data_IF_107735298742
#
_entry.id   IF_107735298742
#
_cell.length_a   1.000
_cell.length_b   1.000
_cell.length_c   1.000
_cell.angle_alpha   90.00
_cell.angle_beta   90.00
_cell.angle_gamma   90.00
#
_symmetry.space_group_name_H-M   'P 1'
#
loop_
_entity.id
_entity.type
_entity.pdbx_description
1 polymer ?
#
# COMPACT_ATOMS: atom_id res chain seq x y z
N UNK A 1 -3.93 -1.20 -8.55
CA UNK A 1 -3.62 -1.53 -9.72
C UNK A 1 -2.61 -0.86 -10.77
N UNK A 2 -2.01 -1.49 -11.28
CA UNK A 2 -0.93 -0.31 -12.15
C UNK A 2 -1.80 0.81 -12.86
N UNK A 3 -1.36 2.18 -12.81
CA UNK A 3 -2.19 3.07 -13.67
C UNK A 3 -1.30 3.15 -15.36
N UNK A 4 -2.32 2.21 -16.49
CA UNK A 4 -1.67 2.53 -17.61
C UNK A 4 -1.78 4.36 -18.31
N UNK A 5 -0.91 4.45 -18.64
CA UNK A 5 -1.01 5.44 -20.14
C UNK A 5 -0.48 5.48 -21.12
N UNK A 6 -1.16 5.83 -22.22
CA UNK A 6 -1.10 5.78 -23.74
C UNK A 6 -1.18 4.17 -24.26
N UNK A 7 -1.71 2.98 -23.80
CA UNK A 7 -1.93 1.95 -23.78
C UNK A 7 -0.75 1.15 -23.21
N UNK A 8 0.04 1.70 -22.72
CA UNK A 8 1.32 0.56 -21.67
C UNK A 8 0.69 0.57 -20.84
N UNK A 9 1.80 -0.69 -20.31
CA UNK A 9 1.58 -1.27 -18.90
C UNK A 9 2.18 -0.23 -18.21
N UNK A 10 1.68 -0.37 -16.78
CA UNK A 10 2.41 0.66 -15.74
C UNK A 10 3.51 0.62 -15.14
N UNK A 11 4.40 -0.74 -15.24
CA UNK A 11 5.54 -0.95 -15.33
C UNK A 11 6.61 0.13 -15.86
N UNK A 12 6.05 0.58 -17.21
CA UNK A 12 6.43 1.67 -18.35
C UNK A 12 6.45 2.93 -17.79
N UNK A 13 6.06 2.96 -16.56
CA UNK A 13 5.91 4.65 -16.42
C UNK A 13 7.00 5.24 -15.15
N UNK A 14 7.76 5.84 -15.40
CA UNK A 14 8.54 6.82 -14.50
C UNK A 14 8.16 7.38 -13.59
N UNK A 15 7.90 7.38 -12.37
CA UNK A 15 7.79 8.20 -10.93
C UNK A 15 8.91 8.70 -10.29
N UNK A 16 9.13 10.19 -10.06
CA UNK A 16 10.27 11.23 -9.62
C UNK A 16 9.45 11.84 -8.38
N UNK A 17 10.51 11.83 -7.69
CA UNK A 17 9.92 12.70 -6.48
C UNK A 17 11.15 13.88 -6.14
N UNK A 18 10.56 14.90 -6.74
CA UNK A 18 11.72 16.25 -6.42
C UNK A 18 12.91 15.86 -7.66
N UNK A 19 12.45 14.91 -8.89
CA UNK A 19 13.55 14.98 -9.92
C UNK A 19 14.09 13.36 -9.25
N UNK A 20 14.15 12.89 -8.16
CA UNK A 20 14.77 11.68 -8.17
C UNK A 20 13.83 10.49 -8.43
N UNK A 21 14.15 9.31 -9.41
CA UNK A 21 13.51 8.29 -9.34
C UNK A 21 13.34 7.49 -8.42
N UNK A 22 12.23 7.03 -7.89
CA UNK A 22 11.38 6.15 -6.94
C UNK A 22 10.98 4.60 -7.86
N UNK A 23 11.34 4.75 -8.56
CA UNK A 23 10.70 2.95 -9.70
C UNK A 23 11.58 2.30 -8.91
N UNK A 24 11.29 1.12 -9.10
CA UNK A 24 11.67 -0.26 -8.55
C UNK A 24 12.22 -1.27 -10.32
N UNK A 25 13.67 -0.82 -10.20
CA UNK A 25 14.31 -0.82 -11.27
C UNK A 25 14.40 -2.47 -11.80
N UNK A 26 14.34 -3.11 -10.85
CA UNK A 26 14.38 -4.45 -10.79
C UNK A 26 13.11 -5.48 -11.17
N UNK A 27 12.22 -4.75 -12.18
CA UNK A 27 10.49 -5.48 -12.84
C UNK A 27 10.43 -6.50 -12.06
N UNK A 28 10.90 -6.81 -11.00
CA UNK A 28 10.19 -8.06 -10.41
C UNK A 28 8.48 -8.15 -10.13
N UNK A 29 8.04 -6.92 -9.47
CA UNK A 29 6.49 -6.63 -9.20
C UNK A 29 5.69 -6.00 -10.23
N UNK A 30 5.04 -5.74 -10.50
CA UNK A 30 3.32 -5.52 -11.14
C UNK A 30 3.04 -4.42 -10.51
N UNK A 31 3.41 -3.42 -9.54
CA UNK A 31 3.54 -2.43 -9.26
C UNK A 31 5.02 -1.73 -9.04
N UNK A 32 5.45 -0.23 -10.18
CA UNK A 32 6.30 0.25 -9.98
C UNK A 32 6.75 1.00 -8.78
N UNK A 33 6.13 0.78 -8.05
CA UNK A 33 6.57 1.94 -6.43
C UNK A 33 7.35 0.82 -5.84
N UNK A 34 8.50 1.47 -5.03
CA UNK A 34 8.89 0.65 -4.20
C UNK A 34 7.64 0.24 -2.37
N UNK A 35 7.79 -0.36 -1.70
CA UNK A 35 6.87 -0.79 -0.89
C UNK A 35 5.59 -1.43 -0.97
N UNK A 36 5.86 -2.34 -1.86
CA UNK A 36 4.69 -2.96 -2.08
C UNK A 36 3.31 -2.17 -2.22
N UNK A 37 2.40 -2.72 -1.42
CA UNK A 37 0.98 -1.71 -2.02
C UNK A 37 0.92 -0.51 -1.25
N UNK A 38 2.42 0.07 -0.04
CA UNK A 38 1.86 1.53 0.20
C UNK A 38 2.42 2.73 -0.39
N UNK A 39 1.96 4.04 -0.73
CA UNK A 39 2.32 4.93 -1.77
C UNK A 39 3.52 5.61 -0.92
N UNK A 40 4.43 5.72 -1.74
CA UNK A 40 5.97 5.58 -0.98
C UNK A 40 6.23 7.07 -0.35
N UNK A 41 4.87 8.30 -0.51
CA UNK A 41 4.94 9.70 -0.10
C UNK A 41 3.88 9.68 -0.18
N UNK A 42 3.40 10.31 1.47
CA UNK A 42 1.86 10.78 1.97
C UNK A 42 1.59 12.36 0.71
N UNK A 43 0.06 11.77 1.07
CA UNK A 43 -0.15 12.98 -0.27
C UNK A 43 -0.25 14.65 0.17
N UNK A 44 -0.36 14.68 1.54
CA UNK A 44 -0.01 15.68 2.85
C UNK A 44 1.82 16.37 2.21
N UNK A 45 2.38 15.33 2.28
CA UNK A 45 3.31 16.14 1.67
C UNK A 45 4.03 16.50 0.17
N UNK A 46 2.57 16.09 -0.41
CA UNK A 46 3.08 17.08 -2.16
C UNK A 46 2.34 18.45 -1.91
N UNK A 47 3.11 19.12 -2.84
CA UNK A 47 2.91 20.38 -2.90
C UNK A 47 2.28 20.42 -4.55
N UNK A 48 3.04 19.49 -5.44
CA UNK A 48 2.41 19.50 -7.12
C UNK A 48 2.52 18.29 -7.50
N UNK A 49 2.17 18.07 -8.10
CA UNK A 49 1.68 16.73 -9.33
C UNK A 49 2.28 16.77 -10.57
N UNK A 50 2.93 16.68 -11.27
CA UNK A 50 2.91 16.92 -13.01
C UNK A 50 2.81 15.46 -13.39
N UNK A 51 2.13 14.92 -13.97
CA UNK A 51 1.95 14.21 -15.54
C UNK A 51 1.86 14.62 -16.72
N UNK A 52 3.57 14.44 -17.67
CA UNK A 52 3.57 14.18 -18.62
C UNK A 52 3.52 12.89 -19.78
N UNK A 53 2.80 12.65 -20.63
CA UNK A 53 2.36 11.88 -21.35
C UNK A 53 3.21 11.41 -22.73
N UNK A 54 4.30 10.98 -23.01
CA UNK A 54 5.31 10.49 -23.61
C UNK A 54 5.57 12.45 -24.41
N UNK A 55 6.64 12.51 -23.52
CA UNK A 55 6.77 13.81 -24.02
C UNK A 55 7.99 13.70 -25.18
N UNK A 56 8.16 14.96 -25.93
CA UNK A 56 9.01 15.00 -26.90
C UNK A 56 10.75 15.42 -26.06
N UNK A 57 10.63 15.74 -24.82
CA UNK A 57 12.05 16.37 -24.79
C UNK A 57 12.88 15.22 -24.46
N UNK A 58 14.13 15.52 -24.88
CA UNK A 58 14.94 14.59 -24.34
C UNK A 58 15.65 14.35 -23.07
N UNK A 59 15.31 15.57 -22.58
CA UNK A 59 15.33 15.72 -20.68
C UNK A 59 14.52 14.37 -19.81
N UNK A 60 13.52 13.91 -20.78
CA UNK A 60 12.58 12.83 -20.22
C UNK A 60 13.34 11.57 -20.94
N UNK A 61 13.44 10.85 -19.80
CA UNK A 61 14.44 9.24 -20.18
C UNK A 61 13.59 7.76 -19.37
N UNK A 62 14.04 6.94 -19.42
CA UNK A 62 13.84 5.66 -19.07
C UNK A 62 12.22 5.42 -18.69
N UNK A 63 11.40 5.86 -19.80
CA UNK A 63 10.17 5.59 -19.72
C UNK A 63 9.58 5.56 -21.01
N UNK A 64 8.08 5.16 -21.41
CA UNK A 64 7.75 4.53 -22.86
C UNK A 64 5.90 4.83 -22.34
N UNK A 65 5.79 5.14 -21.16
CA UNK A 65 4.25 5.31 -20.53
C UNK A 65 4.11 7.17 -20.31
N UNK A 66 4.34 7.28 -19.25
CA UNK A 66 4.00 8.29 -18.57
C UNK A 66 5.06 8.77 -17.79
N UNK A 67 5.57 10.28 -17.28
CA UNK A 67 6.64 10.77 -16.31
C UNK A 67 5.49 11.44 -15.20
N UNK A 68 5.82 10.88 -14.49
CA UNK A 68 4.75 11.08 -12.84
C UNK A 68 6.00 11.86 -12.08
N UNK A 69 5.97 13.07 -11.83
CA UNK A 69 6.75 14.03 -11.07
C UNK A 69 6.13 14.29 -9.99
N UNK A 70 6.29 14.33 -8.76
CA UNK A 70 5.69 14.67 -7.42
C UNK A 70 6.94 16.11 -7.20
N UNK A 71 6.01 16.89 -6.52
CA UNK A 71 7.40 18.38 -6.01
C UNK A 71 6.68 18.00 -4.24
N UNK A 72 7.72 17.99 -3.38
CA UNK A 72 7.38 18.08 -2.13
C UNK A 72 7.43 19.53 -1.74
N UNK A 73 6.34 19.67 -0.61
CA UNK A 73 6.20 20.91 0.56
C UNK A 73 7.62 20.90 0.75
N UNK A 74 8.13 22.50 0.71
CA UNK A 74 8.72 22.66 2.06
C UNK A 74 8.84 24.05 2.74
N UNK A 75 9.89 24.03 3.90
CA UNK A 75 10.08 25.01 4.81
C UNK A 75 9.34 26.38 4.62
N UNK A 76 8.85 27.68 5.03
CA UNK A 76 9.01 28.81 4.93
C UNK A 76 9.50 29.96 5.76
N UNK A 77 9.29 30.95 5.91
CA UNK A 77 9.58 31.95 6.64
C UNK A 77 8.18 32.03 8.01
N UNK A 78 7.56 31.49 7.59
CA UNK A 78 6.44 31.62 9.00
C UNK A 78 6.48 29.51 8.99
N UNK A 79 6.20 29.41 10.44
CA UNK A 79 5.91 27.83 11.33
C UNK A 79 4.45 27.81 10.71
N UNK A 80 4.38 26.92 9.97
CA UNK A 80 2.83 26.23 9.37
C UNK A 80 3.05 24.51 9.94
N UNK A 81 1.96 24.10 10.15
CA UNK A 81 1.95 22.32 10.61
C UNK A 81 0.36 22.18 10.55
N UNK A 82 0.58 20.79 10.50
CA UNK A 82 -1.04 20.12 10.31
C UNK A 82 -1.29 18.62 10.69
N UNK A 83 -2.02 18.74 11.35
CA UNK A 83 -1.91 17.01 12.17
C UNK A 83 -3.85 17.17 11.70
N UNK A 84 -3.27 15.59 10.80
CA UNK A 84 -4.76 14.65 10.24
C UNK A 84 -4.97 13.81 10.71
N UNK A 85 -6.42 12.99 10.10
CA UNK A 85 -6.85 11.66 10.29
C UNK A 85 -7.79 11.16 9.41
N UNK A 86 -7.16 10.34 8.60
CA UNK A 86 -8.57 9.60 7.59
C UNK A 86 -8.88 8.50 8.31
N UNK A 87 -10.44 8.19 8.42
CA UNK A 87 -11.06 7.02 9.42
C UNK A 87 -11.85 6.59 8.20
N UNK A 88 -11.81 5.44 7.73
CA UNK A 88 -12.60 4.78 7.36
C UNK A 88 -13.44 3.14 8.08
N UNK A 89 -14.10 3.95 9.31
CA UNK A 89 -14.88 2.61 9.97
C UNK A 89 -16.20 1.90 9.21
N UNK A 90 -16.26 0.32 9.61
CA UNK A 90 -16.80 -0.35 9.08
C UNK A 90 -18.26 0.09 8.58
N UNK A 91 -18.63 0.58 9.68
CA UNK A 91 -20.26 1.13 9.79
C UNK A 91 -20.56 2.32 8.61
N UNK A 92 -19.62 2.68 7.56
CA UNK A 92 -19.85 3.60 6.67
C UNK A 92 -19.37 2.99 5.27
N UNK A 93 -19.26 1.30 5.42
CA UNK A 93 -19.38 0.92 4.23
C UNK A 93 -20.65 0.50 3.93
N UNK A 94 -21.53 0.28 2.98
CA UNK A 94 -22.64 0.09 2.52
C UNK A 94 -22.82 -1.60 2.81
N UNK A 95 -23.70 -2.11 2.63
CA UNK A 95 -23.85 -3.69 3.31
C UNK A 95 -24.47 -4.63 2.35
N UNK A 96 -24.65 -3.88 1.29
CA UNK A 96 -25.83 -4.35 0.16
C UNK A 96 -25.67 -3.26 -1.49
N UNK A 97 -25.70 -3.98 -2.21
CA UNK A 97 -25.14 -3.82 -3.70
C UNK A 97 -26.85 -4.16 -4.14
N UNK A 98 -27.86 -3.52 -5.09
CA UNK A 98 -29.01 -3.83 -5.57
C UNK A 98 -30.21 -4.90 -4.47
N UNK A 99 -30.48 -4.58 -3.56
CA UNK A 99 -31.00 -5.78 -2.32
C UNK A 99 -30.04 -7.24 -1.88
N UNK A 100 -28.62 -7.14 -2.24
CA UNK A 100 -28.07 -8.62 -2.27
C UNK A 100 -26.93 -7.98 -1.07
N UNK A 101 -27.19 -8.80 -0.05
CA UNK A 101 -26.07 -8.13 0.81
C UNK A 101 -24.16 -8.51 0.45
N UNK A 102 -23.23 -7.47 0.81
CA UNK A 102 -21.87 -8.06 0.35
C UNK A 102 -21.40 -8.86 1.69
N UNK A 103 -21.01 -10.04 1.62
CA UNK A 103 -20.39 -10.83 2.79
C UNK A 103 -19.01 -9.93 3.25
N UNK A 104 -19.09 -10.10 4.76
CA UNK A 104 -17.65 -9.80 5.52
C UNK A 104 -17.09 -8.17 5.00
N UNK A 105 -17.80 -7.60 4.81
CA UNK A 105 -17.76 -5.83 4.43
C UNK A 105 -17.02 -5.58 5.63
N UNK A 106 -17.93 -6.04 7.22
CA UNK A 106 -17.39 -5.64 8.51
C UNK A 106 -15.61 -5.72 8.73
N UNK A 107 -14.67 -6.50 7.82
CA UNK A 107 -13.47 -6.53 8.03
C UNK A 107 -12.77 -5.08 7.31
N UNK A 108 -13.73 -4.63 6.78
CA UNK A 108 -13.25 -3.51 6.25
C UNK A 108 -12.63 -2.10 7.25
N UNK A 109 -11.64 -2.00 7.37
CA UNK A 109 -11.29 -0.42 8.25
C UNK A 109 -10.26 -0.25 7.69
N UNK A 110 -9.95 0.89 7.69
CA UNK A 110 -8.89 1.78 7.69
C UNK A 110 -8.67 2.79 8.70
N UNK A 111 -7.50 3.25 8.99
CA UNK A 111 -7.16 4.39 9.87
C UNK A 111 -5.89 5.17 9.68
N UNK A 112 -5.79 6.48 8.99
CA UNK A 112 -4.52 6.72 9.06
C UNK A 112 -4.22 8.21 9.62
N UNK A 113 -3.49 8.34 10.20
CA UNK A 113 -2.90 9.23 11.45
C UNK A 113 -1.35 10.18 10.43
N UNK A 114 -1.84 11.40 10.42
CA UNK A 114 -0.36 12.55 9.71
C UNK A 114 0.10 13.44 10.59
N UNK A 115 0.44 13.93 10.73
CA UNK A 115 1.51 15.56 10.71
C UNK A 115 2.45 16.09 9.37
N UNK A 116 2.13 17.38 9.55
CA UNK A 116 3.30 18.07 8.64
C UNK A 116 3.94 19.22 9.75
N UNK A 117 4.98 19.69 9.52
CA UNK A 117 5.47 20.72 9.89
C UNK A 117 6.64 21.64 8.96
N UNK A 118 6.66 22.61 9.24
CA UNK A 118 7.39 23.61 8.02
C UNK A 118 7.77 24.90 8.83
N UNK A 119 8.74 25.03 8.46
CA UNK A 119 9.75 26.43 9.66
C UNK A 119 10.98 26.47 9.19
N UNK A 120 11.24 28.03 9.72
CA UNK A 120 12.38 28.30 8.90
C UNK A 120 13.21 28.02 10.42
N UNK A 121 14.60 26.85 9.72
CA UNK A 121 15.96 27.17 11.05
C UNK A 121 16.49 29.05 10.79
N UNK A 122 16.39 29.31 9.99
CA UNK A 122 17.06 30.86 9.73
C UNK A 122 16.49 31.35 8.95
N UNK A 123 15.83 32.46 9.29
CA UNK A 123 14.83 33.05 8.56
C UNK A 123 15.65 33.45 6.93
N UNK A 124 14.73 33.83 5.67
CA UNK A 124 15.03 33.80 4.44
C UNK A 124 16.57 32.80 3.96
N UNK A 125 16.80 31.70 4.69
CA UNK A 125 18.50 31.20 4.35
C UNK A 125 18.00 29.44 4.80
N UNK A 126 17.94 29.13 5.73
CA UNK A 126 17.36 27.47 5.85
C UNK A 126 16.19 27.39 6.26
N UNK A 127 14.95 26.40 6.13
CA UNK A 127 13.86 25.85 5.81
C UNK A 127 14.22 24.32 6.22
N UNK A 128 13.48 24.07 6.56
CA UNK A 128 12.65 22.56 7.15
C UNK A 128 11.03 22.28 6.81
N UNK A 129 11.56 21.14 6.63
CA UNK A 129 9.77 20.66 6.06
C UNK A 129 10.07 19.32 6.34
N UNK A 130 8.67 18.69 7.48
CA UNK A 130 8.69 17.02 8.25
C UNK A 130 7.34 16.58 7.87
N UNK A 131 7.44 15.07 7.43
CA UNK A 131 6.02 14.51 7.44
C UNK A 131 6.03 13.25 7.76
N UNK A 132 5.52 13.12 8.51
CA UNK A 132 4.90 11.49 9.07
C UNK A 132 3.59 11.29 9.50
N UNK A 133 3.80 9.96 8.77
CA UNK A 133 2.16 9.19 8.62
C UNK A 133 2.03 7.70 8.67
N UNK A 134 1.48 7.58 9.50
CA UNK A 134 0.90 5.95 9.99
C UNK A 134 -0.53 5.53 10.02
N UNK A 135 -0.68 4.42 9.00
CA UNK A 135 -1.26 4.00 8.30
C UNK A 135 -1.66 2.53 8.71
N UNK A 136 -2.52 1.78 9.61
CA UNK A 136 -3.38 0.70 9.51
C UNK A 136 -4.75 0.45 8.85
N UNK A 137 -4.97 -0.54 8.00
CA UNK A 137 -5.77 -0.93 7.41
C UNK A 137 -6.42 -2.80 7.77
N UNK A 138 -7.30 -3.26 7.67
CA UNK A 138 -7.89 -4.40 7.32
C UNK A 138 -8.80 -4.65 6.62
N UNK A 139 -8.40 -6.25 6.33
CA UNK A 139 -9.25 -6.65 4.78
C UNK A 139 -9.66 -7.79 5.51
N UNK A 140 -10.85 -8.29 4.56
CA UNK A 140 -11.05 -9.74 5.05
C UNK A 140 -10.46 -10.48 4.70
N UNK A 141 -9.55 -11.42 5.43
CA UNK A 141 -8.97 -12.74 5.10
C UNK A 141 -9.60 -13.91 4.07
N UNK A 142 -9.22 -15.29 4.26
CA UNK A 142 -9.44 -15.74 3.34
C UNK A 142 -11.15 -15.99 3.11
N UNK A 143 -12.01 -16.26 2.32
CA UNK A 143 -13.60 -16.58 2.89
C UNK A 143 -14.16 -17.44 2.41
N UNK A 144 -12.96 -18.70 2.05
CA UNK A 144 -13.59 -19.85 1.76
C UNK A 144 -13.42 -20.78 2.92
N UNK A 145 -14.15 -21.55 3.65
CA UNK A 145 -14.54 -22.56 4.23
C UNK A 145 -14.39 -23.92 3.48
N UNK A 146 -14.37 -24.73 4.74
CA UNK A 146 -13.72 -25.95 4.59
C UNK A 146 -15.51 -27.50 4.64
N UNK A 147 -15.71 -27.89 3.87
CA UNK A 147 -16.96 -29.09 3.76
C UNK A 147 -17.10 -29.25 4.78
N UNK A 148 -18.48 -29.08 5.42
CA UNK A 148 -18.44 -29.92 6.85
C UNK A 148 -19.26 -31.87 6.66
N UNK A 149 -19.12 -31.25 5.09
CA UNK A 149 -19.63 -33.23 4.53
C UNK A 149 -18.47 -33.67 4.07
N UNK A 150 -18.18 -34.68 4.12
CA UNK A 150 -17.59 -35.98 3.65
C UNK A 150 -17.78 -35.74 1.89
N UNK A 151 -17.14 -35.68 0.67
CA UNK A 151 -17.89 -35.86 -0.53
C UNK A 151 -18.29 -34.64 -1.28
N UNK A 152 -18.65 -33.38 -0.47
CA UNK A 152 -19.32 -32.18 -0.50
C UNK A 152 -18.69 -31.28 -1.98
N UNK A 153 -19.73 -31.43 -2.95
CA UNK A 153 -19.47 -31.00 -4.06
C UNK A 153 -18.95 -29.11 -3.94
N UNK A 154 -19.21 -28.55 -3.03
CA UNK A 154 -18.83 -27.45 -2.56
C UNK A 154 -19.54 -26.20 -2.94
N UNK A 155 -19.76 -25.17 -2.42
CA UNK A 155 -20.59 -24.02 -2.80
C UNK A 155 -19.88 -22.74 -3.01
N UNK A 156 -20.29 -21.96 -4.41
CA UNK A 156 -19.34 -20.74 -4.29
C UNK A 156 -20.12 -19.83 -4.24
N UNK A 157 -21.11 -20.05 -3.79
CA UNK A 157 -22.08 -18.55 -3.41
C UNK A 157 -21.84 -18.74 -1.66
N UNK A 158 -21.36 -19.22 -1.11
CA UNK A 158 -21.46 -19.64 0.63
C UNK A 158 -20.45 -19.58 0.42
N UNK A 159 -19.05 -19.28 -0.21
CA UNK A 159 -17.74 -19.77 -0.17
C UNK A 159 -16.97 -21.23 0.57
N UNK A 160 -17.86 -21.90 0.11
CA UNK A 160 -17.65 -23.41 0.48
C UNK A 160 -16.71 -24.29 -0.10
N UNK A 161 -15.56 -24.89 0.30
CA UNK A 161 -15.12 -25.47 -0.65
C UNK A 161 -14.80 -27.24 -0.50
N UNK A 162 -14.66 -27.92 -1.63
CA UNK A 162 -15.12 -29.32 -1.80
C UNK A 162 -14.35 -29.97 -0.41
N UNK A 163 -12.84 -29.54 0.25
CA UNK A 163 -12.42 -29.88 1.10
C UNK A 163 -13.09 -30.61 2.40
N UNK A 164 -13.17 -31.78 2.77
CA UNK A 164 -13.54 -31.91 4.33
C UNK A 164 -13.13 -31.51 5.89
N UNK A 165 -13.42 -30.70 6.18
CA UNK A 165 -12.72 -30.29 7.54
C UNK A 165 -11.85 -31.50 8.21
N UNK A 166 -12.55 -32.57 8.29
CA UNK A 166 -11.47 -33.83 8.91
C UNK A 166 -10.51 -34.53 8.52
N UNK A 167 -10.69 -34.27 6.76
CA UNK A 167 -9.07 -34.29 6.39
C UNK A 167 -8.03 -33.26 6.60
N UNK A 168 -8.86 -32.23 6.32
CA UNK A 168 -7.79 -30.88 6.79
C UNK A 168 -6.89 -31.05 8.04
N UNK A 169 -7.88 -31.63 9.49
CA UNK A 169 -7.65 -31.46 10.80
C UNK A 169 -6.59 -32.99 10.84
N UNK A 170 -7.11 -34.15 10.08
CA UNK A 170 -5.90 -35.18 10.13
C UNK A 170 -4.98 -35.17 9.30
N UNK A 171 -4.71 -34.24 8.22
CA UNK A 171 -3.25 -33.94 8.17
C UNK A 171 -2.51 -32.43 8.86
N UNK A 172 -3.42 -31.90 9.39
CA UNK A 172 -2.79 -30.64 10.70
C UNK A 172 -2.20 -31.72 11.92
N UNK A 173 -2.87 -32.40 12.46
CA UNK A 173 -2.42 -33.10 13.44
C UNK A 173 -1.48 -34.14 13.23
N UNK A 174 -1.32 -34.91 11.51
CA UNK A 174 -0.06 -35.41 11.14
C UNK A 174 1.06 -35.07 11.25
N UNK A 175 1.12 -33.59 10.67
CA UNK A 175 1.98 -32.90 10.25
C UNK A 175 2.73 -31.87 11.85
N UNK A 176 1.56 -31.53 12.79
CA UNK A 176 1.91 -31.51 14.34
C UNK A 176 2.53 -32.68 14.82
N UNK A 177 2.49 -33.89 14.82
CA UNK A 177 3.19 -34.87 15.09
C UNK A 177 4.35 -35.51 14.78
N UNK A 178 4.36 -36.02 13.67
CA UNK A 178 5.33 -36.40 12.99
C UNK A 178 6.49 -35.31 12.59
N UNK A 179 6.14 -33.74 12.44
CA UNK A 179 7.33 -33.03 12.14
C UNK A 179 7.26 -31.99 12.99
N UNK A 180 7.02 -31.58 14.26
CA UNK A 180 6.74 -30.70 15.23
C UNK A 180 6.28 -29.46 14.46
N UNK A 181 5.75 -29.20 13.25
CA UNK A 181 4.99 -27.79 12.74
C UNK A 181 3.48 -27.78 12.68
N UNK A 182 3.39 -26.62 12.96
CA UNK A 182 2.20 -26.13 13.33
C UNK A 182 1.77 -25.60 12.02
N UNK A 183 0.87 -26.24 11.45
CA UNK A 183 0.64 -25.34 10.01
C UNK A 183 -0.45 -24.87 9.89
N UNK A 184 -1.07 -23.99 11.19
CA UNK A 184 -1.84 -22.72 11.34
C UNK A 184 -3.45 -23.44 11.07
N UNK A 185 -4.26 -22.27 11.16
CA UNK A 185 -5.40 -22.39 11.13
C UNK A 185 -6.51 -22.75 9.60
N UNK A 186 -7.00 -23.71 9.34
CA UNK A 186 -7.30 -24.72 8.56
C UNK A 186 -8.87 -24.56 7.86
N UNK A 187 -9.52 -24.00 8.87
CA UNK A 187 -10.86 -23.90 9.09
C UNK A 187 -11.60 -22.53 8.65
N UNK A 188 -11.00 -20.86 9.71
CA UNK A 188 -11.03 -19.59 10.13
C UNK A 188 -9.86 -19.05 9.94
N UNK A 189 -9.94 -18.47 8.67
CA UNK A 189 -8.88 -17.04 8.52
C UNK A 189 -8.72 -16.16 9.50
N UNK A 190 -8.11 -15.15 9.91
CA UNK A 190 -8.06 -13.83 10.57
C UNK A 190 -8.14 -12.75 9.23
N UNK A 191 -9.01 -11.95 9.39
CA UNK A 191 -8.56 -10.52 8.86
C UNK A 191 -7.53 -10.06 8.40
N UNK A 192 -6.56 -10.06 7.05
CA UNK A 192 -5.20 -9.57 6.65
C UNK A 192 -5.20 -7.94 7.13
N UNK A 193 -4.46 -7.87 7.73
CA UNK A 193 -3.36 -6.72 8.46
C UNK A 193 -2.24 -6.01 7.40
N UNK A 194 -2.52 -4.73 7.29
CA UNK A 194 -1.50 -4.15 6.96
C UNK A 194 -1.09 -2.63 7.42
N UNK A 195 -0.19 -2.58 8.19
CA UNK A 195 0.63 -1.51 8.50
C UNK A 195 1.67 -0.94 7.73
N UNK A 196 1.48 0.27 7.43
CA UNK A 196 2.35 0.86 6.85
C UNK A 196 3.07 2.09 7.71
N UNK A 197 4.55 2.79 8.02
CA UNK A 197 4.38 3.99 8.39
C UNK A 197 5.33 4.74 7.22
N UNK A 198 5.42 6.05 7.06
CA UNK A 198 6.45 7.27 6.16
C UNK A 198 6.87 8.40 6.69
N UNK A 199 8.12 8.28 6.95
CA UNK A 199 8.84 9.46 7.17
C UNK A 199 9.20 10.04 6.03
N UNK A 200 9.22 11.94 6.02
CA UNK A 200 9.96 12.26 5.11
C UNK A 200 10.52 13.64 5.93
N UNK A 201 11.66 14.15 5.65
CA UNK A 201 12.54 15.01 5.62
C UNK A 201 13.33 15.92 5.04
N UNK A 202 13.25 17.14 4.90
CA UNK A 202 13.23 18.08 3.53
C UNK A 202 14.11 19.40 4.39
N UNK A 203 15.34 19.53 4.16
CA UNK A 203 15.91 20.77 4.06
C UNK A 203 16.78 21.35 3.03
N UNK A 204 16.13 22.96 3.49
CA UNK A 204 16.34 23.67 2.01
C UNK A 204 17.14 25.16 2.57
N UNK A 205 18.36 24.78 1.72
CA UNK A 205 19.84 26.31 2.10
C UNK A 205 19.87 27.00 1.36
N UNK A 206 19.41 28.35 1.50
CA UNK A 206 19.72 28.98 0.29
C UNK A 206 21.17 29.99 1.19
N UNK A 207 22.30 29.12 0.50
CA UNK A 207 23.31 29.06 0.84
C UNK A 207 24.18 30.81 0.19
N UNK A 208 23.98 31.15 -0.80
CA UNK A 208 23.72 32.65 -1.31
C UNK A 208 22.95 32.92 -2.47
N UNK A 209 23.03 33.90 -2.98
CA UNK A 209 22.08 33.87 -4.52
C UNK A 209 22.35 33.45 -5.47
N UNK A 210 23.38 32.60 -5.87
CA UNK A 210 23.95 31.46 -6.20
C UNK A 210 23.99 30.17 -6.21
N UNK A 211 23.76 30.10 -4.91
CA UNK A 211 23.92 28.19 -4.43
C UNK A 211 22.72 28.57 -3.68
N UNK A 212 22.02 27.12 -3.84
CA UNK A 212 21.12 26.57 -3.07
C UNK A 212 21.51 25.41 -2.94
N UNK A 213 20.92 24.46 -1.68
CA UNK A 213 21.27 23.14 -1.38
C UNK A 213 20.12 22.66 -0.75
N UNK A 214 19.48 21.32 -1.59
CA UNK A 214 18.31 20.83 -0.92
C UNK A 214 18.78 19.56 -0.76
N UNK A 215 18.15 18.90 0.76
CA UNK A 215 18.60 17.36 1.46
C UNK A 215 17.28 16.73 1.23
N UNK A 216 17.24 15.71 0.99
CA UNK A 216 15.89 14.80 1.27
C UNK A 216 15.65 13.59 1.91
N UNK A 217 15.21 13.29 3.12
CA UNK A 217 15.42 11.86 3.14
C UNK A 217 14.00 11.77 3.39
N UNK A 218 13.65 9.91 2.50
CA UNK A 218 12.25 9.69 2.62
C UNK A 218 12.18 7.90 2.93
N UNK A 219 11.54 7.32 3.87
CA UNK A 219 11.38 6.22 4.12
C UNK A 219 10.43 5.72 4.69
N UNK A 220 9.67 4.27 3.78
CA UNK A 220 8.48 3.91 3.96
C UNK A 220 8.83 2.63 4.35
N UNK A 221 8.16 1.71 5.43
CA UNK A 221 7.87 0.46 5.73
C UNK A 221 6.58 -0.19 6.09
N UNK A 222 6.17 -0.73 4.86
CA UNK A 222 5.38 -1.87 4.89
C UNK A 222 5.09 -3.25 5.45
N UNK A 223 4.08 -3.37 6.46
CA UNK A 223 3.93 -5.03 6.91
C UNK A 223 2.51 -5.56 6.13
N UNK A 224 2.18 -6.34 5.49
CA UNK A 224 1.13 -7.07 4.76
C UNK A 224 0.77 -7.99 5.13
N UNK A 225 0.15 -8.68 5.74
CA UNK A 225 -0.54 -9.86 5.68
C UNK A 225 -0.73 -10.79 3.63
N UNK A 226 -0.33 -11.75 3.45
CA UNK A 226 -0.29 -12.02 1.72
C UNK A 226 -1.20 -13.23 2.13
N UNK A 227 -2.33 -13.19 1.02
CA UNK A 227 -2.89 -13.94 0.96
C UNK A 227 -1.79 -15.76 0.27
N UNK A 228 -1.82 -16.81 0.97
CA UNK A 228 -1.00 -18.11 0.81
C UNK A 228 -1.94 -18.78 -0.64
N UNK A 229 -3.55 -18.39 -1.10
CA UNK A 229 -3.69 -19.08 -2.01
C UNK A 229 -5.34 -18.30 -2.06
N UNK A 230 -6.13 -18.39 -3.29
CA UNK A 230 -7.57 -17.50 -3.78
C UNK A 230 -8.60 -18.63 -4.07
N UNK A 231 -7.95 -19.80 -4.40
CA UNK A 231 -8.77 -20.72 -5.05
C UNK A 231 -10.22 -21.86 -4.23
N UNK A 232 -10.92 -22.32 -4.45
CA UNK A 232 -11.72 -22.48 -4.18
C UNK A 232 -11.52 -24.29 -3.57
N UNK A 233 -10.64 -24.51 -3.76
CA UNK A 233 -9.70 -26.17 -2.94
C UNK A 233 -9.04 -25.40 -1.83
N UNK A 234 -9.18 -25.17 -0.74
CA UNK A 234 -8.69 -25.17 0.77
C UNK A 234 -7.05 -25.56 0.66
N UNK A 235 -7.07 -27.16 -0.09
CA UNK A 235 -5.77 -27.78 0.03
C UNK A 235 -5.65 -27.82 -1.78
N UNK A 236 -5.11 -27.10 -2.06
CA UNK A 236 -4.48 -27.52 -3.83
C UNK A 236 -3.39 -27.87 -3.74
N UNK A 237 -2.66 -28.48 -2.78
CA UNK A 237 -1.24 -28.95 -2.68
C UNK A 237 -0.39 -28.75 -1.65
#
# INVERSE_FOLDING_TARGET
GSNSFAGRDGRYNTITVDGAALNNNFGLSTNNLPGGDAQPISLDAIDEISVNVSPYSVTYSNFTGASINAVTKSGTNELKGTVYTYQKPKNFIGKSINDVDVPNVESYKSSLYGFTLGAPIIKNKLFFFVNGELENSTSPGILWTPSQEEGGSGDNQNHISRTWIKDLKTISDFVKDKYGYDPGSYDKFDDFESKNWKLMARLDWNINKSHKLSLRFNTVKSENDASISSTSSVITK
#
